data_IF_289632865922
#
_entry.id   IF_289632865922
#
_cell.length_a   1.000
_cell.length_b   1.000
_cell.length_c   1.000
_cell.angle_alpha   90.00
_cell.angle_beta   90.00
_cell.angle_gamma   90.00
#
_symmetry.space_group_name_H-M   'P 1'
#
loop_
_entity.id
_entity.type
_entity.pdbx_description
1 polymer ?
#
# COMPACT_ATOMS: atom_id res chain seq x y z
N UNK A 1 -17.09 6.18 -4.77
CA UNK A 1 -16.31 7.34 -3.71
C UNK A 1 -15.06 6.62 -3.01
N UNK A 2 -13.78 7.25 -3.22
CA UNK A 2 -12.22 6.72 -2.55
C UNK A 2 -12.21 7.94 -2.10
N UNK A 3 -11.70 7.57 -0.45
CA UNK A 3 -10.45 8.15 -0.05
C UNK A 3 -9.18 8.24 -0.46
N UNK A 4 -8.09 8.90 -0.48
CA UNK A 4 -6.88 8.68 -0.73
C UNK A 4 -5.81 9.27 -0.75
N UNK A 5 -4.43 9.34 -0.46
CA UNK A 5 -3.31 10.37 -0.08
C UNK A 5 -2.09 9.69 -0.54
N UNK A 6 -1.48 10.38 -1.34
CA UNK A 6 -0.27 10.16 -2.30
C UNK A 6 0.97 10.49 -0.97
N UNK A 7 1.88 10.16 -1.14
CA UNK A 7 3.59 10.13 -1.12
C UNK A 7 4.39 9.81 -1.79
N UNK A 8 5.60 10.69 -2.15
CA UNK A 8 6.59 9.79 -2.50
C UNK A 8 7.81 9.05 -1.30
N UNK A 9 8.79 8.69 -2.11
CA UNK A 9 9.70 7.78 -0.83
C UNK A 9 10.51 8.75 0.00
N UNK A 10 9.99 7.90 1.46
CA UNK A 10 10.23 8.49 2.65
C UNK A 10 9.49 9.44 2.96
N UNK A 11 8.16 8.94 2.23
CA UNK A 11 7.63 10.13 3.40
C UNK A 11 6.44 8.75 3.81
N UNK A 12 4.79 9.60 4.10
CA UNK A 12 3.54 9.13 4.73
C UNK A 12 2.91 9.49 4.33
N UNK A 13 2.05 8.70 4.47
CA UNK A 13 0.61 8.66 3.63
C UNK A 13 -0.57 8.69 4.75
N UNK A 14 -1.54 9.08 4.84
CA UNK A 14 -2.71 9.21 5.68
C UNK A 14 -3.52 9.08 5.48
N UNK A 15 -4.59 8.00 6.18
CA UNK A 15 -5.96 7.73 5.38
C UNK A 15 -6.76 7.92 6.82
N UNK A 16 -8.01 8.48 6.57
CA UNK A 16 -9.51 8.91 7.01
C UNK A 16 -10.40 7.93 6.95
N UNK A 17 -11.24 7.23 7.15
CA UNK A 17 -11.94 6.65 7.37
C UNK A 17 -13.34 7.57 7.67
N UNK A 18 -14.44 8.06 6.82
CA UNK A 18 -15.67 9.04 7.32
C UNK A 18 -16.76 7.94 7.50
N UNK A 19 -16.80 6.93 7.56
CA UNK A 19 -17.49 5.51 6.99
C UNK A 19 -18.30 5.02 7.74
N UNK A 20 -18.69 4.28 7.81
CA UNK A 20 -19.73 3.54 9.19
C UNK A 20 -18.79 2.05 9.44
N UNK A 21 -18.02 1.44 8.48
CA UNK A 21 -18.13 0.27 8.59
C UNK A 21 -15.93 0.16 8.76
N UNK A 22 -15.41 -0.43 8.99
CA UNK A 22 -13.88 -0.63 9.08
C UNK A 22 -13.90 -0.70 7.23
N UNK A 23 -12.37 -0.31 6.83
CA UNK A 23 -12.10 -1.04 5.53
C UNK A 23 -10.85 -1.06 5.39
N UNK A 24 -10.60 -1.42 4.41
CA UNK A 24 -9.20 -2.52 4.30
C UNK A 24 -8.39 -1.61 2.96
N UNK A 25 -7.25 -0.95 3.01
CA UNK A 25 -6.95 0.23 2.19
C UNK A 25 -6.22 -0.67 1.05
N UNK A 26 -5.83 0.07 -0.11
CA UNK A 26 -5.23 -0.69 -1.41
C UNK A 26 -4.31 0.31 -1.42
N UNK A 27 -3.17 -0.49 -1.65
CA UNK A 27 -1.68 0.57 -1.92
C UNK A 27 -1.39 0.71 -3.57
N UNK A 28 -0.75 1.46 -3.97
CA UNK A 28 -0.39 1.38 -5.50
C UNK A 28 1.16 2.11 -5.21
N UNK A 29 2.10 0.84 -5.62
CA UNK A 29 3.46 1.79 -5.79
C UNK A 29 3.73 1.70 -7.48
N UNK A 30 4.00 3.16 -8.00
CA UNK A 30 4.60 2.82 -9.56
C UNK A 30 6.45 3.25 -9.10
N UNK A 31 6.90 2.21 -10.02
CA UNK A 31 8.06 2.40 -10.29
C UNK A 31 8.90 3.51 -10.48
N UNK A 32 10.26 3.27 -10.77
CA UNK A 32 10.81 2.29 -10.49
C UNK A 32 11.45 1.71 -8.73
N UNK A 33 10.97 0.25 -8.59
CA UNK A 33 11.58 -0.03 -7.47
C UNK A 33 13.10 -1.13 -7.71
N UNK A 34 13.99 -1.48 -6.94
CA UNK A 34 14.73 -2.13 -7.13
C UNK A 34 14.23 -3.26 -6.48
N UNK A 35 14.86 -4.79 -6.91
CA UNK A 35 14.55 -5.86 -6.93
C UNK A 35 14.57 -6.54 -5.25
N UNK A 36 14.96 -5.90 -4.33
CA UNK A 36 14.81 -5.72 -3.13
C UNK A 36 13.71 -5.49 -2.36
N UNK A 37 12.83 -4.95 -3.03
CA UNK A 37 11.64 -4.34 -3.11
C UNK A 37 11.25 -3.42 -1.87
N UNK A 38 9.97 -2.93 -1.27
CA UNK A 38 9.81 -2.37 -0.11
C UNK A 38 9.08 -2.79 1.22
N UNK A 39 8.97 -2.10 1.94
CA UNK A 39 8.07 -2.21 2.60
C UNK A 39 6.74 -1.14 3.16
N UNK A 40 5.81 -1.31 3.71
CA UNK A 40 4.54 -0.64 4.13
C UNK A 40 4.52 -0.82 5.34
N UNK A 41 4.37 0.47 6.07
CA UNK A 41 4.21 0.05 7.62
C UNK A 41 3.36 1.31 8.16
N UNK A 42 2.33 0.41 9.00
CA UNK A 42 1.47 1.16 9.41
C UNK A 42 1.83 1.71 10.54
N UNK A 43 2.01 2.83 10.91
CA UNK A 43 2.52 3.60 12.33
C UNK A 43 1.81 3.49 13.45
N UNK A 44 0.56 3.26 13.00
CA UNK A 44 -0.27 3.25 14.81
C UNK A 44 -0.38 1.91 15.13
N UNK A 45 0.10 0.59 14.72
CA UNK A 45 0.64 -0.99 15.20
C UNK A 45 1.36 -1.50 14.80
N UNK A 46 2.13 -0.88 14.43
CA UNK A 46 3.67 -1.61 13.76
C UNK A 46 3.60 -2.55 12.83
N UNK A 47 2.13 -2.87 11.86
CA UNK A 47 2.32 -3.79 11.03
C UNK A 47 3.32 -3.27 10.36
N UNK A 48 3.21 -4.51 9.17
CA UNK A 48 3.84 -4.09 7.63
C UNK A 48 3.58 -5.10 6.53
N UNK A 49 3.96 -4.56 5.70
CA UNK A 49 3.34 -5.20 4.30
C UNK A 49 5.12 -5.05 3.91
N UNK A 50 5.59 -6.40 3.34
CA UNK A 50 6.91 -6.49 2.54
C UNK A 50 6.80 -7.42 1.53
N UNK A 51 7.40 -6.13 0.19
CA UNK A 51 7.12 -6.55 -0.76
C UNK A 51 8.70 -6.85 -1.26
N UNK A 52 8.77 -7.87 -1.58
CA UNK A 52 10.03 -8.94 -2.26
C UNK A 52 10.21 -8.82 -3.94
N UNK A 53 10.80 -7.76 -4.48
CA UNK A 53 10.16 -7.76 -6.14
C UNK A 53 11.02 -6.31 -6.60
N UNK A 54 10.87 -6.28 -7.12
CA UNK A 54 10.93 -5.12 -8.61
C UNK A 54 10.39 -4.62 -9.13
N UNK A 55 9.56 -3.14 -9.14
CA UNK A 55 8.35 -2.61 -9.95
C UNK A 55 8.91 -2.05 -11.24
N UNK A 56 9.15 -2.34 -12.38
CA UNK A 56 9.64 -1.30 -13.50
C UNK A 56 8.91 -0.33 -13.36
N UNK A 57 10.14 1.06 -14.19
CA UNK A 57 9.31 2.12 -14.47
C UNK A 57 8.49 2.49 -15.48
N UNK A 58 7.31 2.66 -14.90
CA UNK A 58 6.13 2.67 -15.89
C UNK A 58 5.13 1.80 -15.29
N UNK A 59 5.36 0.97 -15.13
CA UNK A 59 4.68 -0.19 -13.65
C UNK A 59 3.81 -0.15 -12.97
N UNK A 60 2.78 -0.27 -12.47
CA UNK A 60 2.47 -0.07 -10.83
C UNK A 60 1.70 -1.39 -10.12
N UNK A 61 2.45 -1.51 -8.74
CA UNK A 61 1.61 -2.68 -8.25
C UNK A 61 0.75 -2.22 -7.40
N UNK A 62 -0.35 -2.92 -7.44
CA UNK A 62 -1.76 -2.61 -6.43
C UNK A 62 -1.27 -3.71 -5.09
N UNK A 63 -1.53 -3.26 -3.93
CA UNK A 63 -1.92 -4.37 -3.01
C UNK A 63 -2.64 -4.25 -2.06
N UNK A 64 -3.72 -5.09 -2.43
CA UNK A 64 -5.06 -5.25 -2.42
C UNK A 64 -5.25 -5.56 -0.58
N UNK A 65 -5.44 -4.79 0.54
CA UNK A 65 -5.81 -5.43 1.81
C UNK A 65 -7.05 -6.30 2.02
N UNK A 66 -8.10 -6.11 1.03
CA UNK A 66 -9.40 -6.60 1.57
C UNK A 66 -9.44 -7.94 1.00
N UNK A 67 -8.74 -8.10 -0.26
CA UNK A 67 -8.57 -9.31 -1.14
C UNK A 67 -7.01 -10.00 -0.60
N UNK A 68 -6.10 -9.70 -0.10
CA UNK A 68 -4.63 -10.30 -0.07
C UNK A 68 -4.59 -10.40 -0.65
N UNK A 69 -4.82 -9.89 -2.11
CA UNK A 69 -3.95 -9.93 -3.24
C UNK A 69 -2.72 -8.77 -4.00
N UNK A 70 -1.69 -9.23 -4.56
CA UNK A 70 -0.79 -8.92 -5.28
C UNK A 70 -1.10 -8.65 -6.58
N UNK A 71 -1.07 -7.43 -7.66
CA UNK A 71 -1.30 -7.50 -8.70
C UNK A 71 -0.27 -6.81 -9.96
N UNK A 72 0.55 -6.73 -10.33
CA UNK A 72 1.44 -5.35 -11.28
C UNK A 72 0.68 -5.43 -12.46
N UNK A 73 0.74 -3.68 -13.16
CA UNK A 73 0.12 -3.86 -13.92
C UNK A 73 -1.98 -4.58 -14.20
N UNK A 74 -2.41 -4.62 -13.32
CA UNK A 74 -3.81 -5.25 -13.40
C UNK A 74 -4.22 -6.31 -13.76
N UNK A 75 -3.04 -6.95 -14.15
CA UNK A 75 -2.83 -8.40 -14.71
C UNK A 75 -2.40 -9.70 -14.34
N UNK A 76 -0.51 -9.18 -13.96
CA UNK A 76 0.19 -10.66 -13.44
C UNK A 76 0.34 -10.19 -11.73
N UNK A 77 -0.04 -11.51 -11.47
CA UNK A 77 -0.04 -12.22 -9.78
C UNK A 77 1.49 -12.42 -9.67
N UNK A 78 1.32 -11.47 -8.39
CA UNK A 78 2.79 -11.20 -7.74
C UNK A 78 2.23 -11.38 -5.90
N UNK A 79 1.28 -11.86 -5.83
CA UNK A 79 0.89 -11.93 -4.36
C UNK A 79 1.87 -12.99 -3.58
N UNK A 80 2.85 -14.24 -4.03
CA UNK A 80 3.68 -14.61 -3.31
C UNK A 80 5.26 -14.15 -3.01
N UNK A 81 5.47 -12.35 -4.00
CA UNK A 81 6.20 -11.83 -3.40
C UNK A 81 6.09 -11.22 -1.88
N UNK A 82 4.70 -11.10 -1.92
CA UNK A 82 4.37 -10.31 -0.55
C UNK A 82 4.69 -11.33 0.85
N UNK A 83 6.22 -11.32 1.43
CA UNK A 83 6.71 -11.99 2.23
C UNK A 83 5.91 -12.05 3.51
N UNK A 84 5.60 -10.35 4.00
CA UNK A 84 5.59 -10.02 5.10
C UNK A 84 3.61 -9.48 5.23
N UNK A 85 3.06 -10.40 5.62
CA UNK A 85 1.51 -10.08 5.36
C UNK A 85 0.45 -9.67 6.67
N UNK A 86 1.22 -8.56 7.37
CA UNK A 86 0.18 -7.98 8.35
C UNK A 86 -0.64 -7.33 8.22
N UNK A 87 -1.94 -7.71 7.50
CA UNK A 87 -3.23 -6.30 6.82
C UNK A 87 -3.42 -5.37 8.55
N UNK A 88 -3.53 -4.65 7.70
CA UNK A 88 -4.28 -3.47 8.88
C UNK A 88 -5.74 -2.53 8.36
N UNK A 89 -6.87 -2.81 8.82
CA UNK A 89 -7.52 -1.94 8.28
C UNK A 89 -8.18 -0.79 9.45
N UNK A 90 -8.68 -0.14 9.06
CA UNK A 90 -9.07 1.28 9.48
C UNK A 90 -10.21 1.50 9.90
N UNK A 91 -10.45 1.51 11.02
CA UNK A 91 -11.82 1.49 12.04
C UNK A 91 -12.71 2.54 11.01
N UNK A 92 -14.15 2.80 11.51
CA UNK A 92 -15.02 3.27 11.25
C UNK A 92 -14.60 4.63 12.05
N UNK A 93 -14.53 5.80 11.37
CA UNK A 93 -13.71 7.30 12.26
C UNK A 93 -12.80 7.41 12.44
N UNK A 94 -11.99 5.93 12.08
CA UNK A 94 -10.86 6.30 12.68
C UNK A 94 -9.45 6.51 11.31
N UNK A 95 -8.58 6.80 11.55
CA UNK A 95 -7.72 7.21 10.87
C UNK A 95 -6.05 6.39 10.93
N UNK A 96 -5.15 6.36 9.98
CA UNK A 96 -4.20 5.91 10.04
C UNK A 96 -3.00 6.15 9.15
N UNK A 97 -1.68 6.23 9.80
CA UNK A 97 -0.67 6.82 8.72
C UNK A 97 0.29 5.70 8.23
N UNK A 98 0.99 5.35 6.81
CA UNK A 98 1.47 4.31 5.97
C UNK A 98 2.77 4.80 6.30
N UNK A 99 3.87 4.47 5.88
CA UNK A 99 5.52 5.03 5.38
C UNK A 99 5.61 4.00 4.89
N UNK A 100 6.50 4.03 3.58
CA UNK A 100 6.81 3.79 2.69
C UNK A 100 8.51 3.72 2.34
N UNK A 101 9.32 2.66 2.71
CA UNK A 101 10.25 2.00 2.96
C UNK A 101 11.08 1.20 1.71
N UNK A 102 11.69 1.62 0.74
CA UNK A 102 12.31 1.04 -0.20
C UNK A 102 13.45 0.39 0.64
N UNK A 103 13.95 -0.96 -0.05
CA UNK A 103 14.59 -1.62 0.81
C UNK A 103 15.76 -1.76 -0.40
N UNK A 104 16.33 -1.31 -0.89
CA UNK A 104 17.23 -1.27 -1.95
C UNK A 104 17.27 0.03 -2.90
N UNK A 105 18.19 0.58 -3.52
CA UNK A 105 18.52 1.68 -4.05
C UNK A 105 17.46 2.07 -5.33
N UNK A 106 16.62 3.09 -4.75
CA UNK A 106 15.02 3.62 -5.55
C UNK A 106 15.10 5.05 -5.15
N UNK A 107 14.77 5.28 -6.62
CA UNK A 107 14.35 7.17 -6.98
C UNK A 107 13.17 7.34 -7.88
N UNK A 108 12.66 8.22 -7.44
CA UNK A 108 10.84 8.70 -8.27
C UNK A 108 10.00 7.61 -7.87
N UNK A 109 10.15 6.12 -7.03
CA UNK A 109 8.50 5.44 -6.70
C UNK A 109 7.79 6.35 -6.11
N UNK A 110 6.61 6.14 -6.12
CA UNK A 110 5.65 7.01 -5.09
C UNK A 110 4.32 5.75 -4.52
N UNK A 111 4.20 5.80 -3.69
CA UNK A 111 3.05 5.30 -2.62
C UNK A 111 1.95 6.41 -3.10
N UNK A 112 0.66 5.21 -3.04
CA UNK A 112 -0.95 5.83 -3.06
C UNK A 112 -1.22 5.10 -2.36
N UNK A 113 -1.93 5.02 -1.42
CA UNK A 113 -2.87 4.80 -0.72
C UNK A 113 -4.75 5.15 -0.64
N UNK A 114 -5.68 4.18 -0.88
CA UNK A 114 -6.94 4.82 -0.77
C UNK A 114 -7.60 3.61 -0.62
N UNK A 115 -9.07 3.65 -0.08
CA UNK A 115 -10.16 2.69 0.05
C UNK A 115 -11.21 3.65 -0.70
N UNK A 116 -12.34 2.37 -0.60
CA UNK A 116 -13.78 2.74 -0.73
C UNK A 116 -14.18 2.83 0.42
N UNK A 117 -15.31 4.39 1.08
CA UNK A 117 -15.62 3.80 2.11
C UNK A 117 -17.29 2.65 2.51
N UNK A 118 -17.22 2.34 3.91
CA UNK A 118 -17.51 1.22 3.77
C UNK A 118 -19.04 1.46 4.45
N UNK A 119 -19.60 2.59 3.69
CA UNK A 119 -20.88 2.84 3.60
C UNK A 119 -21.76 2.49 2.61
N UNK A 120 -21.35 2.16 1.69
CA UNK A 120 -21.94 1.88 0.03
C UNK A 120 -22.73 0.46 -0.40
#
# INVERSE_FOLDING_TARGET
WLEFGTVSISDRVSLSNTGDEDVWPQFEVTGPVAAEGFDIICLGNSNRLRYEGAVSSGSTLVIDSATGSVMIDGYADRTGLLTVREWTAIPAGGSDDFTFLPLGATSGAVLTAFFAPGWW
#
